data_IF_573990907137
#
_entry.id   IF_573990907137
#
_cell.length_a   1.000
_cell.length_b   1.000
_cell.length_c   1.000
_cell.angle_alpha   90.00
_cell.angle_beta   90.00
_cell.angle_gamma   90.00
#
_symmetry.space_group_name_H-M   'P 1'
#
loop_
_entity.id
_entity.type
_entity.pdbx_description
1 polymer ?
#
# COMPACT_ATOMS: atom_id res chain seq x y z
N UNK A 1 -15.68 12.59 -8.84
CA UNK A 1 -14.73 11.59 -8.47
C UNK A 1 -14.57 11.47 -6.81
N UNK A 2 -15.47 11.24 -6.16
CA UNK A 2 -15.52 11.73 -4.18
C UNK A 2 -16.37 10.11 -3.57
N UNK A 3 -16.73 9.25 -4.43
CA UNK A 3 -17.23 7.98 -3.55
C UNK A 3 -16.24 6.72 -3.12
N UNK A 4 -14.90 6.52 -3.42
CA UNK A 4 -14.57 5.83 -3.58
C UNK A 4 -13.62 5.33 -2.27
N UNK A 5 -13.70 6.43 -1.00
CA UNK A 5 -13.04 6.56 -0.15
C UNK A 5 -13.73 5.64 0.58
N UNK A 6 -14.55 5.72 1.60
CA UNK A 6 -15.28 5.50 2.32
C UNK A 6 -15.72 4.12 1.82
N UNK A 7 -15.98 3.41 1.22
CA UNK A 7 -16.26 2.35 0.70
C UNK A 7 -15.24 1.60 0.72
N UNK A 8 -13.76 1.71 0.30
CA UNK A 8 -12.47 0.60 1.08
C UNK A 8 -12.46 0.64 2.72
N UNK A 9 -12.49 1.78 3.13
CA UNK A 9 -12.22 1.63 5.09
C UNK A 9 -13.22 0.76 5.44
N UNK A 10 -14.52 0.74 4.91
CA UNK A 10 -15.81 -0.04 5.44
C UNK A 10 -15.19 -1.63 4.83
N UNK A 11 -14.67 -2.02 3.98
CA UNK A 11 -13.99 -3.62 3.89
C UNK A 11 -12.54 -4.14 4.20
N UNK A 12 -11.87 -2.86 3.83
CA UNK A 12 -10.50 -3.24 4.48
C UNK A 12 -9.86 -2.69 5.91
N UNK A 13 -9.83 -3.75 6.54
CA UNK A 13 -9.18 -3.42 7.82
C UNK A 13 -7.84 -2.41 8.33
N UNK A 14 -8.03 -1.34 9.35
CA UNK A 14 -6.99 -0.20 9.06
C UNK A 14 -5.36 -0.78 9.20
N UNK A 15 -5.10 -1.57 9.81
CA UNK A 15 -3.98 -2.67 10.07
C UNK A 15 -3.56 -2.89 8.35
N UNK A 16 -4.36 -3.16 7.84
CA UNK A 16 -4.20 -3.64 6.22
C UNK A 16 -3.87 -2.73 5.17
N UNK A 17 -4.36 -1.49 5.82
CA UNK A 17 -4.54 -0.33 4.91
C UNK A 17 -3.20 0.44 5.19
N UNK A 18 -2.65 0.54 6.70
CA UNK A 18 -1.00 0.77 6.71
C UNK A 18 -0.19 -0.07 6.15
N UNK A 19 -0.66 -1.60 6.19
CA UNK A 19 0.40 -2.38 5.75
C UNK A 19 0.52 -2.18 4.21
N UNK A 20 -0.27 -2.07 3.50
CA UNK A 20 -0.48 -1.86 1.83
C UNK A 20 0.31 -0.82 1.76
N UNK A 21 0.36 0.88 2.54
CA UNK A 21 1.05 2.22 2.48
C UNK A 21 2.35 1.53 2.98
N UNK A 22 2.64 1.03 3.21
CA UNK A 22 4.30 0.44 4.02
C UNK A 22 4.53 -0.03 2.94
N UNK A 23 4.02 -1.08 2.78
CA UNK A 23 4.83 -1.73 1.22
C UNK A 23 5.00 -0.94 -0.06
N UNK A 24 4.22 0.09 -0.44
CA UNK A 24 4.13 1.22 -1.51
C UNK A 24 5.33 2.00 -1.02
N UNK A 25 5.46 2.32 0.17
CA UNK A 25 6.61 3.38 0.26
C UNK A 25 8.01 2.19 0.16
N UNK A 26 8.04 0.71 0.70
CA UNK A 26 9.35 0.14 0.73
C UNK A 26 9.81 0.09 -0.78
N UNK A 27 8.85 0.38 -1.60
CA UNK A 27 9.50 0.64 -3.25
C UNK A 27 10.19 1.41 -3.31
N UNK A 28 10.56 2.33 -2.78
CA UNK A 28 11.02 3.45 -3.03
C UNK A 28 12.58 3.63 -2.60
N UNK A 29 12.74 2.63 -1.33
CA UNK A 29 13.85 2.28 -0.53
C UNK A 29 14.67 1.04 -0.73
N UNK A 30 13.92 0.35 -2.06
CA UNK A 30 14.02 -0.82 -2.50
C UNK A 30 15.75 -1.00 -3.24
N UNK A 31 17.00 -1.88 -2.37
CA UNK A 31 17.96 -1.80 -3.53
C UNK A 31 17.69 -1.84 -5.36
N UNK A 32 16.96 -2.88 -5.43
CA UNK A 32 16.86 -3.45 -6.68
C UNK A 32 15.96 -2.02 -7.48
N UNK A 33 15.32 -1.38 -7.26
CA UNK A 33 14.32 -0.25 -7.64
C UNK A 33 14.61 1.14 -7.87
N UNK A 34 14.74 1.13 -9.05
CA UNK A 34 15.16 2.24 -9.52
C UNK A 34 14.22 3.58 -9.07
N UNK A 35 12.50 3.38 -9.58
CA UNK A 35 11.69 4.22 -9.17
C UNK A 35 10.87 3.62 -8.82
N UNK A 36 10.19 3.67 -7.57
CA UNK A 36 9.21 2.77 -6.53
C UNK A 36 7.94 3.59 -6.88
N UNK A 37 6.61 2.83 -6.63
CA UNK A 37 5.29 2.89 -7.19
C UNK A 37 5.02 4.84 -6.17
N UNK A 38 4.14 5.02 -7.06
CA UNK A 38 2.92 6.04 -6.08
C UNK A 38 2.20 6.01 -5.58
N UNK A 39 1.80 6.85 -4.42
CA UNK A 39 0.81 6.24 -3.25
C UNK A 39 -0.49 6.12 -4.09
N UNK A 40 -0.89 6.68 -5.20
CA UNK A 40 -2.09 6.28 -5.74
C UNK A 40 -1.67 4.30 -5.94
N UNK A 41 -0.64 3.95 -6.37
CA UNK A 41 -0.68 2.32 -5.90
C UNK A 41 -1.39 1.90 -4.72
N UNK A 42 -1.27 2.31 -4.01
CA UNK A 42 -1.89 1.98 -2.46
C UNK A 42 -3.29 2.05 -2.58
N UNK A 43 -3.85 2.56 -3.49
CA UNK A 43 -5.53 2.62 -3.58
C UNK A 43 -5.87 1.24 -4.32
N UNK A 44 -5.02 1.08 -5.72
CA UNK A 44 -5.48 -0.14 -6.44
C UNK A 44 -5.34 -1.33 -5.62
N UNK A 45 -4.13 -1.52 -5.18
CA UNK A 45 -3.97 -2.53 -4.28
C UNK A 45 -4.99 -2.55 -2.93
N UNK A 46 -5.50 -1.51 -1.99
CA UNK A 46 -7.23 -1.78 -1.35
C UNK A 46 -8.07 -2.02 -1.88
N UNK A 47 -8.26 -1.74 -3.75
CA UNK A 47 -9.72 -1.66 -4.32
C UNK A 47 -9.67 -3.82 -4.28
N UNK A 48 -8.38 -4.10 -4.79
CA UNK A 48 -8.31 -5.59 -5.14
C UNK A 48 -8.66 -6.04 -4.35
N UNK A 49 -7.60 -6.22 -3.10
CA UNK A 49 -8.42 -6.85 -1.69
C UNK A 49 -9.68 -6.61 -1.45
N UNK A 50 -10.49 -5.14 -1.25
CA UNK A 50 -11.32 -5.19 -0.84
C UNK A 50 -12.70 -5.84 -1.77
N UNK A 51 -11.88 -6.56 -2.79
CA UNK A 51 -12.69 -7.25 -4.03
C UNK A 51 -12.29 -8.42 -3.61
N UNK A 52 -11.88 -9.11 -2.35
CA UNK A 52 -11.41 -10.05 -2.01
C UNK A 52 -10.27 -11.05 -3.03
N UNK A 53 -9.37 -10.42 -2.97
CA UNK A 53 -8.09 -10.39 -3.51
C UNK A 53 -7.10 -11.20 -2.12
N UNK A 54 -6.33 -11.68 -1.91
CA UNK A 54 -5.15 -11.64 -1.49
C UNK A 54 -4.33 -10.67 -1.35
N UNK A 55 -3.79 -10.15 -0.29
CA UNK A 55 -2.69 -8.74 -0.58
C UNK A 55 -1.49 -9.02 -1.51
N UNK A 56 -0.85 -10.28 -1.76
CA UNK A 56 -0.18 -10.55 -2.44
C UNK A 56 -0.31 -10.73 -3.32
N UNK A 57 -1.02 -11.44 -3.99
CA UNK A 57 -1.94 -11.43 -5.65
C UNK A 57 -1.83 -9.75 -5.98
N UNK A 58 -2.91 -9.08 -5.29
CA UNK A 58 -3.34 -7.75 -5.52
C UNK A 58 -2.00 -6.97 -5.27
N UNK A 59 -0.71 -7.15 -4.67
CA UNK A 59 0.71 -6.76 -5.04
C UNK A 59 1.34 -6.79 -6.50
N UNK A 60 1.27 -8.41 -6.82
CA UNK A 60 1.90 -8.99 -7.92
C UNK A 60 0.93 -8.15 -9.08
N UNK A 61 -0.22 -7.85 -8.81
CA UNK A 61 -1.34 -7.56 -10.51
C UNK A 61 -1.43 -5.79 -10.06
N UNK A 62 -0.85 -4.84 -8.79
CA UNK A 62 -1.07 -3.75 -9.13
C UNK A 62 0.92 -2.92 -9.48
N UNK A 63 1.70 -3.62 -8.66
CA UNK A 63 2.81 -3.03 -8.79
C UNK A 63 3.81 -3.21 -10.11
N UNK A 64 3.89 -3.94 -10.39
CA UNK A 64 4.96 -4.49 -11.96
C UNK A 64 5.00 -3.35 -13.06
N UNK A 65 3.49 -2.86 -12.93
CA UNK A 65 3.53 -1.75 -13.91
C UNK A 65 4.02 -0.23 -13.47
N UNK A 66 4.21 -0.18 -11.87
CA UNK A 66 4.05 1.04 -11.55
C UNK A 66 5.97 1.21 -10.56
N UNK A 67 6.95 0.08 -10.95
CA UNK A 67 7.84 0.25 -10.76
C UNK A 67 8.86 0.26 -11.90
N UNK A 68 10.32 0.70 -11.64
CA UNK A 68 11.58 0.57 -12.67
C UNK A 68 12.33 0.30 -11.74
N UNK A 69 12.53 -1.06 -12.61
CA UNK A 69 13.81 -1.90 -11.93
C UNK A 69 15.53 -1.35 -12.49
N UNK A 70 16.30 -1.20 -11.63
CA UNK A 70 17.96 -1.36 -11.83
C UNK A 70 18.07 -1.96 -12.77
N UNK A 71 18.10 -3.20 -13.01
CA UNK A 71 18.59 -4.40 -13.39
C UNK A 71 17.49 -4.83 -14.73
N UNK A 72 17.69 -5.67 -15.61
CA UNK A 72 16.34 -5.82 -16.51
C UNK A 72 16.52 -7.31 -16.22
N UNK A 73 17.75 -8.04 -15.75
CA UNK A 73 18.23 -9.76 -15.20
C UNK A 73 17.60 -10.06 -13.73
N UNK A 74 16.82 -9.16 -12.58
CA UNK A 74 16.51 -9.37 -11.68
C UNK A 74 14.90 -9.41 -12.12
N UNK A 75 14.30 -10.47 -11.39
CA UNK A 75 12.83 -10.96 -11.80
C UNK A 75 12.09 -9.84 -10.37
N UNK A 76 11.03 -9.18 -11.11
CA UNK A 76 10.01 -8.05 -10.48
C UNK A 76 8.77 -8.64 -9.53
N UNK A 77 9.20 -9.59 -10.05
CA UNK A 77 7.87 -10.69 -8.83
C UNK A 77 8.47 -10.81 -7.81
N UNK A 78 10.00 -11.15 -7.79
CA UNK A 78 10.28 -12.12 -6.64
C UNK A 78 10.80 -10.52 -5.70
N UNK A 79 11.19 -9.75 -6.30
CA UNK A 79 11.27 -8.10 -5.49
C UNK A 79 9.69 -7.83 -4.60
N UNK A 80 8.97 -7.88 -5.73
CA UNK A 80 7.80 -7.64 -4.54
C UNK A 80 7.15 -8.72 -3.62
N UNK A 81 7.38 -9.78 -3.89
CA UNK A 81 7.58 -11.17 -2.49
C UNK A 81 8.49 -10.56 -2.17
N UNK A 82 9.30 -10.21 -1.97
CA UNK A 82 10.19 -9.68 -0.83
C UNK A 82 9.98 -8.69 0.19
N UNK A 83 9.22 -7.76 -0.36
CA UNK A 83 8.48 -6.68 -0.20
C UNK A 83 7.67 -7.21 0.74
N UNK A 84 6.21 -7.96 0.06
CA UNK A 84 5.17 -8.94 0.72
C UNK A 84 5.42 -9.06 2.37
N UNK A 85 6.72 -10.08 2.07
CA UNK A 85 6.78 -10.36 3.09
C UNK A 85 7.62 -10.15 4.51
N UNK A 86 8.02 -8.74 3.78
CA UNK A 86 8.48 -8.49 5.27
C UNK A 86 7.92 -7.70 6.30
N UNK A 87 8.32 -7.49 7.26
CA UNK A 87 7.51 -6.93 8.88
C UNK A 87 7.84 -5.67 8.71
N UNK A 88 6.53 -5.17 8.50
CA UNK A 88 6.70 -3.38 8.80
C UNK A 88 5.74 -3.10 9.95
N UNK A 89 6.75 -2.65 11.20
CA UNK A 89 5.91 -2.01 12.33
C UNK A 89 5.23 -0.91 12.31
N UNK A 90 3.88 -0.43 12.46
CA UNK A 90 2.96 0.73 12.24
C UNK A 90 3.16 1.27 13.73
N UNK A 91 4.40 1.72 14.02
CA UNK A 91 4.39 3.00 15.40
C UNK A 91 3.61 4.07 14.50
N UNK A 92 2.49 4.21 14.85
CA UNK A 92 1.26 5.40 15.11
C UNK A 92 0.76 5.31 15.99
N UNK A 93 1.35 6.32 16.93
CA UNK A 93 0.27 6.38 18.01
C UNK A 93 -0.64 7.78 17.77
N UNK A 94 -1.75 6.99 17.18
CA UNK A 94 -2.55 8.13 17.54
C UNK A 94 -2.76 9.39 18.35
N UNK A 95 -2.75 10.64 17.64
CA UNK A 95 -2.83 11.79 18.44
C UNK A 95 -4.17 11.61 18.37
N UNK A 96 -4.55 11.93 19.56
CA UNK A 96 -6.17 12.37 19.67
C UNK A 96 -6.58 13.65 18.47
N UNK A 97 -7.04 13.42 17.71
CA UNK A 97 -7.68 14.84 17.46
C UNK A 97 -8.51 15.88 18.58
N UNK A 98 -8.29 17.03 18.80
CA UNK A 98 -9.27 18.12 19.59
C UNK A 98 -10.28 17.83 19.22
N UNK A 99 -11.66 17.09 19.55
CA UNK A 99 -12.56 17.39 19.29
C UNK A 99 -13.14 18.77 18.92
N UNK A 100 -13.65 19.44 18.27
CA UNK A 100 -14.27 20.63 17.70
C UNK A 100 -15.08 20.54 18.34
N UNK A 101 -15.51 20.90 19.58
CA UNK A 101 -16.55 21.61 20.24
C UNK A 101 -17.21 22.49 19.67
N UNK A 102 -18.59 22.08 19.03
CA UNK A 102 -19.71 22.91 18.24
C UNK A 102 -20.49 23.08 19.69
N UNK A 103 -20.11 24.69 20.09
CA UNK A 103 -20.75 25.56 21.03
C UNK A 103 -21.74 25.95 20.12
N UNK A 104 -23.49 25.98 20.31
CA UNK A 104 -24.55 26.51 20.26
C UNK A 104 -24.64 27.95 20.08
#
# INVERSE_FOLDING_TARGET
MEIALGQIEKKVPRELLERIVDIVRATRSHPSIKRGASIRAALAIASLVAGGMELEEACLMALPSRIEMISSDEDVFSVIRELVSMEFFSEFKEKKSPQRSTKR
#
